data_IF_350916831759
#
_entry.id   IF_350916831759
#
_cell.length_a   1.000
_cell.length_b   1.000
_cell.length_c   1.000
_cell.angle_alpha   90.00
_cell.angle_beta   90.00
_cell.angle_gamma   90.00
#
_symmetry.space_group_name_H-M   'P 1'
#
loop_
_entity.id
_entity.type
_entity.pdbx_description
1 polymer ?
#
# COMPACT_ATOMS: atom_id res chain seq x y z
N UNK A 1 0.42 5.24 -24.78
CA UNK A 1 -0.11 5.64 -23.45
C UNK A 1 0.17 4.99 -22.24
N UNK A 2 1.28 5.69 -21.56
CA UNK A 2 1.47 4.26 -20.18
C UNK A 2 0.77 4.53 -19.01
N UNK A 3 -0.05 3.77 -18.48
CA UNK A 3 -0.48 3.46 -17.13
C UNK A 3 0.13 4.02 -16.43
N UNK A 4 -1.00 4.89 -15.65
CA UNK A 4 0.05 6.03 -14.22
C UNK A 4 -0.20 5.68 -13.37
N UNK A 5 0.03 4.15 -13.02
CA UNK A 5 -0.35 4.13 -11.60
C UNK A 5 0.99 3.30 -11.19
N UNK A 6 1.99 3.00 -11.46
CA UNK A 6 3.33 2.52 -11.46
C UNK A 6 4.45 3.78 -11.22
N UNK A 7 5.03 4.45 -10.46
CA UNK A 7 6.10 5.25 -10.04
C UNK A 7 6.21 5.31 -8.58
N UNK A 8 5.07 5.00 -7.67
CA UNK A 8 5.91 5.61 -6.37
C UNK A 8 6.29 4.34 -5.54
N UNK A 9 5.91 2.93 -5.95
CA UNK A 9 6.32 2.13 -4.78
C UNK A 9 8.54 1.70 -5.48
N UNK A 10 8.40 1.84 -6.83
CA UNK A 10 10.27 1.93 -7.07
C UNK A 10 10.60 2.79 -7.12
N UNK A 11 10.14 4.24 -7.35
CA UNK A 11 10.95 5.70 -7.91
C UNK A 11 11.62 6.40 -6.98
N UNK A 12 11.25 5.88 -5.32
CA UNK A 12 12.12 6.65 -4.51
C UNK A 12 13.72 6.27 -4.52
N UNK A 13 14.30 6.68 -5.24
CA UNK A 13 15.64 6.72 -5.21
C UNK A 13 16.28 7.76 -4.12
N UNK A 14 17.12 7.08 -3.46
CA UNK A 14 17.38 8.53 -2.34
C UNK A 14 18.46 9.27 -2.64
N UNK A 15 18.41 9.47 -4.33
CA UNK A 15 19.02 10.74 -4.55
C UNK A 15 18.09 12.04 -5.37
N UNK A 16 16.94 11.43 -5.26
CA UNK A 16 16.05 12.95 -5.97
C UNK A 16 15.40 13.67 -4.96
N UNK A 17 16.25 13.46 -3.42
CA UNK A 17 15.72 14.44 -2.55
C UNK A 17 16.73 15.87 -2.47
N UNK A 18 17.86 16.13 -2.93
CA UNK A 18 18.52 16.67 -3.24
C UNK A 18 17.77 18.40 -4.19
N UNK A 19 16.98 17.74 -4.61
CA UNK A 19 16.33 18.70 -5.70
C UNK A 19 15.25 20.27 -5.77
N UNK A 20 14.74 20.04 -4.12
CA UNK A 20 13.93 20.92 -4.06
C UNK A 20 14.15 21.47 -2.50
N UNK A 21 15.65 21.65 -2.50
CA UNK A 21 15.77 23.02 -1.14
C UNK A 21 17.22 23.08 -1.79
N UNK A 22 17.40 24.01 -2.97
CA UNK A 22 17.95 25.26 -3.52
C UNK A 22 17.53 26.18 -4.32
N UNK A 23 16.69 27.42 -4.14
CA UNK A 23 17.00 28.28 -4.48
C UNK A 23 17.18 29.02 -3.24
N UNK A 24 18.31 29.90 -3.70
CA UNK A 24 19.16 31.02 -2.54
C UNK A 24 20.41 29.91 -1.58
N UNK A 25 21.19 29.90 -2.95
CA UNK A 25 22.80 30.65 -2.26
C UNK A 25 23.64 30.96 -3.35
N UNK A 26 23.99 31.88 -4.10
CA UNK A 26 25.31 32.15 -4.98
C UNK A 26 26.58 31.89 -4.48
N UNK A 27 27.63 31.75 -5.22
CA UNK A 27 28.77 32.01 -5.47
C UNK A 27 29.90 31.22 -4.49
N UNK A 28 31.01 30.62 -4.49
CA UNK A 28 32.47 30.51 -3.94
C UNK A 28 32.92 29.20 -3.93
N UNK A 29 34.42 30.12 -5.05
CA UNK A 29 34.82 28.80 -5.85
C UNK A 29 35.98 28.62 -4.65
N UNK A 30 36.19 27.18 -4.48
CA UNK A 30 38.05 26.87 -3.74
C UNK A 30 38.41 25.61 -3.82
N UNK A 31 39.88 25.59 -4.53
CA UNK A 31 40.61 24.30 -4.85
C UNK A 31 40.83 23.69 -3.77
N UNK A 32 41.33 22.16 -3.63
CA UNK A 32 42.23 21.43 -2.97
C UNK A 32 42.12 19.83 -2.68
N UNK A 33 43.27 19.55 -3.04
CA UNK A 33 43.89 18.29 -3.05
C UNK A 33 44.15 17.23 -2.21
N UNK A 34 43.82 15.87 -1.74
CA UNK A 34 44.85 15.18 -1.46
C UNK A 34 44.14 14.06 -0.49
N UNK A 35 44.69 12.84 -0.95
CA UNK A 35 44.86 11.62 -0.72
C UNK A 35 44.46 10.85 0.72
N UNK A 36 44.67 9.71 0.65
CA UNK A 36 44.69 8.96 1.44
C UNK A 36 43.60 7.70 2.41
N UNK A 37 43.92 6.27 2.15
CA UNK A 37 43.33 5.12 3.06
C UNK A 37 41.97 4.95 3.64
N UNK A 38 41.43 4.18 3.78
CA UNK A 38 40.77 3.73 4.58
C UNK A 38 40.00 2.28 3.59
N UNK A 39 40.65 0.96 4.43
CA UNK A 39 40.44 0.09 5.50
C UNK A 39 39.12 -0.59 5.23
N UNK A 40 39.51 -2.27 5.06
CA UNK A 40 38.74 -2.72 5.34
C UNK A 40 37.30 -2.57 5.88
N UNK A 41 36.39 -3.45 4.42
CA UNK A 41 34.97 -3.23 4.48
C UNK A 41 33.96 -3.62 5.58
N UNK A 42 33.77 -3.21 6.65
CA UNK A 42 32.90 -3.74 7.48
C UNK A 42 31.51 -3.29 7.30
N UNK A 43 30.72 -3.63 6.53
CA UNK A 43 29.41 -3.06 6.10
C UNK A 43 28.56 -2.98 6.98
N UNK A 44 28.14 -2.30 7.83
CA UNK A 44 27.28 -1.80 9.40
C UNK A 44 25.83 -2.69 8.52
N UNK A 45 25.33 -3.53 9.73
CA UNK A 45 24.22 -4.46 10.19
C UNK A 45 23.25 -3.36 9.61
N UNK A 46 22.07 -4.19 8.11
CA UNK A 46 21.48 -2.97 7.25
C UNK A 46 21.22 -1.99 7.78
N UNK A 47 21.33 -1.01 6.42
CA UNK A 47 20.93 -0.02 6.28
C UNK A 47 19.24 0.41 6.11
N UNK A 48 18.57 1.24 6.35
CA UNK A 48 17.44 1.26 6.01
C UNK A 48 17.13 1.54 4.87
N UNK A 49 18.00 2.15 3.70
CA UNK A 49 17.52 1.81 2.35
C UNK A 49 17.43 -0.07 1.87
N UNK A 50 18.84 -0.46 2.63
CA UNK A 50 18.81 -2.26 2.54
C UNK A 50 17.38 -2.61 3.55
N UNK A 51 16.79 -2.56 4.22
CA UNK A 51 15.90 -3.20 4.38
C UNK A 51 14.46 -2.97 3.36
N UNK A 52 14.34 -1.96 3.10
CA UNK A 52 13.00 -1.27 2.01
C UNK A 52 14.02 -1.74 0.69
N UNK A 53 14.64 -2.23 0.29
CA UNK A 53 15.33 -2.64 -1.20
C UNK A 53 14.51 -4.72 -0.81
N UNK A 54 15.36 -5.08 0.37
CA UNK A 54 14.69 -6.20 0.71
C UNK A 54 13.41 -6.61 0.21
N UNK A 55 12.44 -5.71 0.80
CA UNK A 55 10.70 -6.20 1.04
C UNK A 55 10.27 -5.59 -0.11
N UNK A 56 10.93 -4.46 -0.88
CA UNK A 56 10.73 -4.26 -2.70
C UNK A 56 11.10 -5.90 -3.53
N UNK A 57 11.82 -6.40 -3.87
CA UNK A 57 12.50 -7.15 -4.16
C UNK A 57 11.73 -8.31 -4.02
N UNK A 58 11.46 -8.58 -2.90
CA UNK A 58 10.36 -9.98 -2.28
C UNK A 58 9.27 -10.02 -2.63
N UNK A 59 8.59 -8.88 -3.14
CA UNK A 59 6.92 -8.32 -3.21
C UNK A 59 6.71 -7.75 -4.54
N UNK A 60 7.74 -7.70 -5.34
CA UNK A 60 8.20 -7.33 -7.02
C UNK A 60 7.39 -8.16 -7.92
N UNK A 61 7.08 -9.06 -8.05
CA UNK A 61 6.17 -10.00 -8.67
C UNK A 61 4.95 -9.65 -8.49
N UNK A 62 4.51 -10.02 -6.99
CA UNK A 62 3.46 -9.55 -7.14
C UNK A 62 2.64 -8.30 -6.94
N UNK A 63 3.12 -7.76 -6.75
CA UNK A 63 2.74 -5.84 -6.90
C UNK A 63 2.69 -5.77 -8.63
N UNK A 64 3.25 -6.33 -9.39
CA UNK A 64 3.36 -6.33 -10.95
C UNK A 64 2.32 -6.96 -11.43
N UNK A 65 2.14 -8.70 -10.73
CA UNK A 65 0.41 -9.21 -10.72
C UNK A 65 -0.32 -8.49 -10.51
N UNK A 66 -0.50 -8.16 -9.04
CA UNK A 66 -2.06 -6.94 -8.91
C UNK A 66 -2.00 -6.09 -9.48
N UNK A 67 -0.86 -5.28 -10.13
CA UNK A 67 -1.49 -4.09 -11.40
C UNK A 67 -2.43 -4.85 -12.49
N UNK A 68 -1.63 -5.88 -13.09
CA UNK A 68 -2.54 -6.37 -14.50
C UNK A 68 -4.10 -6.78 -13.71
N UNK A 69 -4.31 -7.41 -12.45
CA UNK A 69 -5.44 -7.80 -12.36
C UNK A 69 -7.06 -7.16 -11.55
N UNK A 70 -6.20 -6.08 -10.93
CA UNK A 70 -7.30 -5.00 -10.31
C UNK A 70 -7.72 -4.17 -11.33
N UNK A 71 -9.33 -4.03 -11.03
CA UNK A 71 -10.30 -3.59 -11.63
C UNK A 71 -9.63 -1.59 -12.50
N UNK A 72 -9.01 -1.29 -11.55
CA UNK A 72 -8.70 0.21 -11.66
C UNK A 72 -7.55 0.35 -12.70
N UNK A 73 -7.05 -0.57 -12.89
CA UNK A 73 -5.51 -0.72 -13.96
C UNK A 73 -5.79 -0.73 -15.21
N UNK A 74 -7.06 -0.68 -16.09
CA UNK A 74 -7.39 -0.65 -17.34
C UNK A 74 -7.94 1.25 -17.54
N UNK A 75 -7.70 1.23 -19.02
CA UNK A 75 -8.10 3.21 -19.18
C UNK A 75 -9.65 3.06 -19.51
N UNK A 76 -10.62 2.09 -19.72
CA UNK A 76 -11.85 2.92 -19.77
C UNK A 76 -12.28 2.14 -18.34
N UNK A 77 -12.07 2.63 -17.15
CA UNK A 77 -12.65 2.67 -15.53
C UNK A 77 -14.10 3.39 -15.52
N UNK A 78 -15.28 2.20 -15.03
CA UNK A 78 -16.18 3.08 -15.02
C UNK A 78 -16.68 3.05 -13.56
N UNK A 79 -17.73 3.18 -12.77
CA UNK A 79 -18.51 2.91 -11.40
C UNK A 79 -18.03 1.97 -10.74
N UNK A 80 -19.08 0.95 -11.96
CA UNK A 80 -19.04 -0.86 -11.55
C UNK A 80 -17.50 -0.99 -10.77
N UNK A 81 -16.59 -0.81 -11.90
CA UNK A 81 -14.83 -0.89 -11.75
C UNK A 81 -14.47 -0.81 -10.75
N UNK A 82 -14.96 0.74 -10.26
CA UNK A 82 -14.25 1.46 -8.54
C UNK A 82 -15.22 0.68 -7.67
N UNK A 83 -16.45 0.04 -7.93
CA UNK A 83 -17.14 -0.24 -6.57
C UNK A 83 -16.38 -1.75 -6.60
N UNK A 84 -16.01 -2.83 -7.42
CA UNK A 84 -15.80 -3.35 -7.57
C UNK A 84 -14.56 -3.81 -6.84
N UNK A 85 -13.31 -2.74 -6.83
CA UNK A 85 -11.92 -2.78 -6.46
C UNK A 85 -12.00 -1.92 -4.98
N UNK A 86 -13.07 -1.58 -4.73
CA UNK A 86 -13.81 -1.03 -2.51
C UNK A 86 -14.21 -2.20 -2.50
N UNK A 87 -14.79 -3.06 -2.88
CA UNK A 87 -15.09 -4.38 -2.32
C UNK A 87 -13.93 -5.82 -1.92
N UNK A 88 -12.64 -5.53 -3.25
CA UNK A 88 -11.81 -6.08 -2.97
C UNK A 88 -11.05 -5.63 -1.72
N UNK A 89 -10.72 -4.65 -1.86
CA UNK A 89 -9.87 -3.89 -0.62
C UNK A 89 -10.67 -3.90 0.80
N UNK A 90 -12.16 -3.87 0.99
CA UNK A 90 -12.82 -4.43 2.06
C UNK A 90 -12.63 -5.38 2.52
N UNK A 91 -12.66 -6.47 1.82
CA UNK A 91 -12.48 -7.86 1.82
C UNK A 91 -11.07 -8.12 2.81
N UNK A 92 -10.20 -7.47 1.92
CA UNK A 92 -8.91 -7.59 2.29
C UNK A 92 -8.20 -7.05 3.52
N UNK A 93 -9.03 -5.54 3.57
CA UNK A 93 -8.70 -4.98 5.27
C UNK A 93 -9.20 -5.14 6.27
N UNK A 94 -10.72 -5.95 6.31
CA UNK A 94 -11.25 -5.99 7.30
C UNK A 94 -10.44 -7.23 8.33
N UNK A 95 -10.27 -8.51 7.49
CA UNK A 95 -9.97 -9.22 8.51
C UNK A 95 -8.27 -8.67 8.68
N UNK A 96 -7.47 -8.01 8.55
CA UNK A 96 -6.18 -7.46 9.18
C UNK A 96 -6.71 -6.54 9.89
N UNK A 97 -7.73 -5.82 10.01
CA UNK A 97 -7.74 -4.71 10.75
C UNK A 97 -8.09 -5.73 12.06
N UNK A 98 -8.59 -6.24 12.06
CA UNK A 98 -9.40 -7.57 13.46
C UNK A 98 -8.07 -8.27 13.67
N UNK A 99 -7.17 -8.67 13.18
CA UNK A 99 -6.18 -9.40 13.50
C UNK A 99 -5.27 -8.58 13.81
N UNK A 100 -4.71 -7.33 13.46
CA UNK A 100 -3.86 -6.50 14.48
C UNK A 100 -4.27 -5.71 15.78
N UNK A 101 -5.49 -5.81 15.76
CA UNK A 101 -6.07 -5.40 17.02
C UNK A 101 -6.07 -6.91 18.17
N UNK A 102 -6.02 -8.12 18.28
CA UNK A 102 -5.41 -8.64 18.68
C UNK A 102 -3.62 -8.69 19.08
N UNK A 103 -2.94 -7.88 18.64
CA UNK A 103 -1.62 -7.94 19.23
C UNK A 103 -1.56 -6.46 20.29
N UNK A 104 -0.58 -6.22 21.03
CA UNK A 104 0.20 -5.22 21.58
C UNK A 104 1.37 -4.84 21.84
N UNK A 105 1.50 -6.06 20.62
CA UNK A 105 3.06 -5.55 19.52
C UNK A 105 3.23 -5.35 18.32
N UNK A 106 3.88 -4.36 17.76
CA UNK A 106 4.34 -3.97 16.78
C UNK A 106 3.88 -2.46 16.49
N UNK A 107 2.62 -2.60 15.14
CA UNK A 107 2.70 -1.40 14.50
C UNK A 107 1.46 -0.64 14.75
N UNK A 108 2.03 0.74 15.77
CA UNK A 108 1.05 1.23 17.03
C UNK A 108 -0.41 1.65 16.48
N UNK A 109 -0.54 2.35 17.72
CA UNK A 109 -2.21 2.68 17.29
C UNK A 109 -2.59 3.97 16.08
N UNK A 110 -2.04 4.39 15.55
CA UNK A 110 -1.77 5.57 14.21
C UNK A 110 -2.29 4.63 12.95
N UNK A 111 -1.07 2.93 12.74
CA UNK A 111 -1.56 2.09 11.63
C UNK A 111 -3.00 1.69 11.69
N UNK A 112 -3.54 1.38 13.13
CA UNK A 112 -4.59 0.62 13.20
C UNK A 112 -5.77 2.05 12.43
N UNK A 113 -5.37 3.33 13.15
CA UNK A 113 -6.29 3.83 12.68
C UNK A 113 -6.99 4.01 11.97
N UNK A 114 -5.59 4.96 10.75
CA UNK A 114 -5.67 4.56 9.19
C UNK A 114 -6.43 3.76 8.40
N UNK A 115 -5.98 2.17 8.78
CA UNK A 115 -6.72 1.34 8.22
C UNK A 115 -8.51 1.44 8.48
N UNK A 116 -8.61 1.65 9.87
CA UNK A 116 -9.93 1.69 10.31
C UNK A 116 -10.93 2.93 9.73
N UNK A 117 -10.01 3.68 9.74
CA UNK A 117 -10.37 4.95 8.79
C UNK A 117 -10.64 4.68 6.97
N UNK A 118 -9.98 3.76 6.96
CA UNK A 118 -10.14 3.79 4.83
C UNK A 118 -11.57 2.39 4.87
N UNK A 119 -11.11 1.89 6.00
CA UNK A 119 -12.31 0.44 5.97
C UNK A 119 -14.04 1.77 5.80
N UNK A 120 -13.79 2.78 6.60
CA UNK A 120 -15.15 3.33 6.75
C UNK A 120 -14.85 4.68 5.27
N UNK A 121 -14.02 4.68 5.16
CA UNK A 121 -14.36 5.90 3.24
C UNK A 121 -15.06 4.26 2.53
N UNK A 122 -14.43 3.27 2.82
CA UNK A 122 -14.72 2.43 0.99
C UNK A 122 -16.34 2.39 1.86
N UNK A 123 -16.84 1.93 2.96
CA UNK A 123 -18.11 1.60 3.46
C UNK A 123 -19.35 2.79 2.86
N UNK A 124 -18.54 4.29 3.02
CA UNK A 124 -19.26 5.89 2.78
C UNK A 124 -19.33 5.61 1.26
N UNK A 125 -18.64 5.08 0.45
CA UNK A 125 -18.89 4.73 -0.92
C UNK A 125 -19.68 3.79 -1.65
N UNK A 126 -19.49 2.94 -0.86
CA UNK A 126 -20.36 1.05 -1.52
C UNK A 126 -21.69 1.68 -0.79
N UNK A 127 -21.95 2.47 0.11
CA UNK A 127 -23.38 3.02 0.10
C UNK A 127 -23.70 3.76 -0.47
N UNK A 128 -23.04 4.83 -0.73
CA UNK A 128 -23.45 5.73 -1.61
C UNK A 128 -24.09 5.07 -3.16
N UNK A 129 -23.73 4.61 -3.71
CA UNK A 129 -23.85 3.13 -4.39
C UNK A 129 -25.28 2.68 -4.42
N UNK A 130 -25.19 2.01 -3.46
CA UNK A 130 -26.25 1.07 -3.17
C UNK A 130 -27.77 2.32 -3.03
N UNK A 131 -27.44 3.88 -2.77
CA UNK A 131 -28.65 4.33 -2.57
C UNK A 131 -28.81 5.22 -4.31
N UNK A 132 -27.77 5.32 -4.94
CA UNK A 132 -28.31 6.26 -6.26
C UNK A 132 -28.11 5.80 -7.56
N UNK A 133 -26.85 4.62 -7.37
CA UNK A 133 -26.75 4.10 -9.34
C UNK A 133 -28.00 2.80 -8.84
N UNK A 134 -28.47 3.52 -10.22
CA UNK A 134 -29.57 2.08 -10.31
C UNK A 134 -28.97 0.85 -10.99
N UNK A 135 -29.96 -0.45 -10.08
CA UNK A 135 -29.14 -1.53 -10.96
C UNK A 135 -27.88 -2.15 -10.44
N UNK A 136 -27.22 -1.26 -9.33
CA UNK A 136 -25.66 -1.57 -9.23
C UNK A 136 -26.31 -2.90 -7.94
N UNK A 137 -25.55 -4.08 -7.98
CA UNK A 137 -25.92 -5.00 -7.36
C UNK A 137 -23.74 -5.28 -6.43
N UNK A 138 -23.88 -4.81 -5.55
CA UNK A 138 -22.62 -4.75 -4.97
C UNK A 138 -22.04 -6.18 -4.66
N UNK A 139 -20.62 -6.15 -5.25
CA UNK A 139 -20.57 -7.32 -6.02
C UNK A 139 -20.02 -8.31 -4.48
N UNK A 140 -20.62 -9.68 -4.19
CA UNK A 140 -20.32 -10.24 -3.03
C UNK A 140 -18.64 -11.01 -2.77
N UNK A 141 -18.00 -10.11 -2.26
CA UNK A 141 -16.32 -10.57 -2.17
C UNK A 141 -16.53 -11.69 -0.53
N UNK A 142 -16.00 -12.84 -1.07
CA UNK A 142 -15.60 -13.17 0.23
C UNK A 142 -14.48 -12.93 0.89
N UNK A 143 -14.19 -12.59 2.07
CA UNK A 143 -12.91 -12.19 3.28
C UNK A 143 -11.89 -12.96 2.80
N UNK A 144 -11.07 -12.20 2.69
CA UNK A 144 -9.61 -12.92 2.96
C UNK A 144 -9.57 -14.11 3.77
N UNK A 145 -9.10 -15.47 3.67
CA UNK A 145 -8.85 -16.10 4.83
C UNK A 145 -7.78 -16.02 5.62
N UNK A 146 -8.40 -15.54 6.98
CA UNK A 146 -6.94 -15.70 7.69
C UNK A 146 -6.62 -16.90 8.22
N UNK A 147 -5.05 -17.16 7.41
CA UNK A 147 -4.19 -18.72 7.96
C UNK A 147 -4.26 -18.45 9.47
N UNK A 148 -4.21 -20.10 9.58
CA UNK A 148 -3.72 -20.07 11.12
C UNK A 148 -2.55 -19.64 11.95
N UNK A 149 -1.67 -19.67 11.00
CA UNK A 149 0.14 -19.16 10.66
C UNK A 149 0.06 -17.11 11.48
N UNK A 150 -1.12 -16.92 11.08
CA UNK A 150 -0.99 -15.59 11.76
C UNK A 150 -1.73 -15.00 13.40
N UNK A 151 -2.16 -16.57 14.00
CA UNK A 151 -2.24 -16.10 15.10
C UNK A 151 -0.64 -16.22 16.42
N UNK A 152 0.09 -16.99 15.62
CA UNK A 152 1.68 -17.11 16.32
C UNK A 152 2.46 -16.10 15.63
N UNK A 153 2.25 -15.19 14.67
CA UNK A 153 3.24 -14.30 13.37
C UNK A 153 3.70 -13.33 14.74
N UNK A 154 5.41 -12.81 14.33
CA UNK A 154 6.10 -12.15 14.81
C UNK A 154 5.56 -10.71 14.67
N UNK A 155 6.55 -9.46 15.47
CA UNK A 155 6.23 -8.28 15.52
C UNK A 155 6.71 -7.98 14.04
N UNK A 156 7.85 -8.40 13.60
CA UNK A 156 8.42 -8.19 12.51
C UNK A 156 7.73 -8.92 10.95
N UNK A 157 6.94 -9.78 10.88
CA UNK A 157 5.86 -10.15 10.12
C UNK A 157 4.47 -9.08 10.25
N UNK A 158 4.29 -8.58 11.39
CA UNK A 158 3.17 -7.34 11.25
C UNK A 158 3.11 -6.28 10.42
N UNK A 159 4.96 -5.88 10.96
CA UNK A 159 5.43 -4.83 10.13
C UNK A 159 5.59 -4.66 8.57
N UNK A 160 5.91 -6.13 8.17
CA UNK A 160 5.51 -6.13 6.46
C UNK A 160 4.18 -6.25 5.89
N UNK A 161 3.51 -6.66 6.88
CA UNK A 161 2.05 -6.75 6.17
C UNK A 161 1.53 -5.30 6.07
N UNK A 162 2.03 -4.26 7.34
CA UNK A 162 1.31 -3.04 7.56
C UNK A 162 2.25 -2.22 6.06
N UNK A 163 3.24 -2.75 5.58
CA UNK A 163 4.07 -2.06 5.04
C UNK A 163 3.46 -2.09 3.61
N UNK A 164 2.50 -3.56 3.35
CA UNK A 164 1.65 -3.33 1.79
C UNK A 164 0.78 -2.71 2.20
N UNK A 165 -0.10 -2.36 3.14
CA UNK A 165 -1.32 -1.93 3.37
C UNK A 165 -1.25 -0.35 3.37
N UNK A 166 -0.35 -0.25 3.89
CA UNK A 166 0.30 1.53 3.89
C UNK A 166 0.79 2.19 2.42
N UNK A 167 1.63 0.99 1.96
CA UNK A 167 1.98 1.57 0.68
C UNK A 167 0.84 1.47 -0.37
N UNK A 168 0.09 0.75 -0.24
CA UNK A 168 -1.49 0.90 -1.22
C UNK A 168 -1.91 2.13 -1.96
N UNK A 169 -1.72 2.43 -0.01
CA UNK A 169 -2.43 4.32 -0.25
C UNK A 169 -1.88 5.24 -0.95
N UNK A 170 -0.72 5.07 -1.73
CA UNK A 170 0.42 6.15 -2.69
C UNK A 170 -0.37 6.11 -3.74
N UNK A 171 -0.98 5.46 -4.53
CA UNK A 171 -1.62 5.22 -5.67
C UNK A 171 -2.75 6.53 -5.50
N UNK A 172 -3.43 6.57 -4.59
CA UNK A 172 -4.87 7.17 -4.40
C UNK A 172 -4.91 8.76 -5.45
N UNK A 173 -3.88 9.72 -4.74
CA UNK A 173 -4.25 10.41 -5.09
C UNK A 173 -4.09 11.23 -6.98
N UNK A 174 -3.15 10.02 -7.52
CA UNK A 174 -3.38 9.67 -9.10
C UNK A 174 -4.28 9.59 -9.50
N UNK A 175 -5.06 8.32 -8.69
CA UNK A 175 -6.26 7.92 -9.45
C UNK A 175 -7.66 8.61 -9.67
N UNK A 176 -7.65 9.89 -8.28
CA UNK A 176 -8.63 10.32 -8.02
C UNK A 176 -8.67 11.36 -9.03
N UNK A 177 -7.44 12.14 -9.31
CA UNK A 177 -7.52 12.93 -10.01
C UNK A 177 -7.90 12.45 -11.58
N UNK A 178 -7.59 11.38 -12.24
CA UNK A 178 -8.13 10.61 -13.06
C UNK A 178 -9.41 10.94 -13.27
N UNK A 179 -10.19 10.25 -12.14
CA UNK A 179 -11.49 9.32 -12.32
C UNK A 179 -12.71 10.50 -11.80
N UNK A 180 -12.04 11.16 -10.64
CA UNK A 180 -12.87 12.47 -10.38
C UNK A 180 -14.48 12.95 -11.49
N UNK A 181 -13.91 13.34 -12.64
CA UNK A 181 -14.35 14.09 -13.12
C UNK A 181 -15.59 13.07 -13.87
N UNK A 182 -15.13 11.94 -14.75
CA UNK A 182 -15.40 10.97 -15.27
C UNK A 182 -16.60 9.76 -14.43
N UNK A 183 -16.43 9.82 -12.96
CA UNK A 183 -17.09 8.95 -11.94
C UNK A 183 -18.21 9.78 -11.25
N UNK A 184 -17.92 11.25 -11.69
CA UNK A 184 -19.24 12.26 -11.41
C UNK A 184 -20.81 11.42 -11.54
N UNK A 185 -21.68 11.84 -11.00
CA UNK A 185 -21.44 12.01 -9.30
C UNK A 185 -21.24 10.98 -8.70
N UNK A 186 -20.42 10.37 -8.63
CA UNK A 186 -19.96 9.88 -6.86
C UNK A 186 -18.91 10.01 -6.45
N UNK A 187 -18.81 10.19 -5.46
CA UNK A 187 -17.98 10.93 -4.80
C UNK A 187 -16.05 10.98 -4.40
N UNK A 188 -16.22 9.37 -4.92
CA UNK A 188 -14.54 8.91 -4.31
C UNK A 188 -13.88 9.11 -3.30
N UNK A 189 -14.65 9.20 -2.37
CA UNK A 189 -14.59 9.40 -0.95
C UNK A 189 -13.01 8.99 -0.35
N UNK A 190 -12.77 7.08 -0.88
CA UNK A 190 -11.70 6.51 -0.56
C UNK A 190 -10.29 6.84 -1.49
N UNK A 191 -10.74 7.12 -2.92
CA UNK A 191 -9.34 7.65 -3.59
C UNK A 191 -8.68 9.05 -3.38
N UNK A 192 -9.90 9.38 -2.36
CA UNK A 192 -9.57 11.46 -2.22
C UNK A 192 -8.21 11.67 -1.02
N UNK A 193 -7.31 12.47 -1.54
CA UNK A 193 -5.88 12.39 -0.43
C UNK A 193 -6.73 13.24 1.03
N UNK A 194 -6.41 12.37 1.74
CA UNK A 194 -5.86 12.86 3.13
C UNK A 194 -5.35 14.38 3.16
N UNK A 195 -5.37 15.42 4.09
CA UNK A 195 -4.82 16.40 4.41
C UNK A 195 -3.16 16.25 4.76
N UNK A 196 -2.97 15.42 5.50
CA UNK A 196 -1.58 14.91 6.01
C UNK A 196 -0.49 14.51 4.24
N UNK A 197 0.05 15.18 3.61
CA UNK A 197 0.60 14.82 2.31
C UNK A 197 1.11 13.19 2.79
N UNK A 198 0.78 11.90 1.69
CA UNK A 198 0.47 10.70 1.76
C UNK A 198 2.32 10.76 2.14
N UNK A 199 2.74 11.26 1.09
CA UNK A 199 4.67 10.89 0.85
C UNK A 199 5.20 11.27 2.48
N UNK A 200 4.45 12.38 2.97
CA UNK A 200 5.31 12.54 4.63
C UNK A 200 4.81 11.16 5.63
N UNK A 201 3.88 10.97 5.45
CA UNK A 201 3.14 9.91 6.08
C UNK A 201 3.84 8.50 5.96
N UNK A 202 3.92 7.91 4.68
CA UNK A 202 4.87 7.29 4.13
C UNK A 202 6.23 7.14 4.83
N UNK A 203 7.03 8.06 4.52
CA UNK A 203 8.33 8.48 5.34
C UNK A 203 8.79 8.33 6.45
N UNK A 204 7.55 8.68 7.35
CA UNK A 204 7.57 8.47 8.95
C UNK A 204 7.22 6.67 8.87
N UNK A 205 6.35 6.28 8.69
CA UNK A 205 6.49 4.59 8.74
C UNK A 205 7.31 3.81 7.81
N UNK A 206 7.51 4.26 7.20
CA UNK A 206 9.47 3.25 6.46
C UNK A 206 10.36 4.32 7.55
N UNK A 207 11.08 5.03 8.30
CA UNK A 207 11.56 5.16 9.35
C UNK A 207 11.03 4.28 10.42
N UNK A 208 9.69 4.19 10.85
CA UNK A 208 9.11 3.53 12.04
C UNK A 208 9.90 2.26 12.15
N UNK A 209 9.11 1.71 10.85
CA UNK A 209 9.83 -0.33 10.56
C UNK A 209 11.56 -0.22 10.27
N UNK A 210 11.96 0.58 9.81
CA UNK A 210 13.48 0.57 9.94
C UNK A 210 14.02 0.47 10.79
N UNK A 211 13.23 1.43 12.01
CA UNK A 211 14.16 1.08 13.62
C UNK A 211 13.73 0.31 13.89
N UNK A 212 12.55 -0.71 13.70
CA UNK A 212 11.84 -2.05 14.59
C UNK A 212 12.66 -3.61 13.72
N UNK A 213 12.91 -3.40 12.37
CA UNK A 213 13.55 -4.64 12.18
C UNK A 213 15.46 -4.23 11.62
N UNK A 214 15.95 -4.58 12.75
CA UNK A 214 17.36 -4.61 13.16
C UNK A 214 18.14 -5.68 13.06
N UNK A 215 17.33 -7.01 12.69
CA UNK A 215 18.16 -8.15 12.24
C UNK A 215 17.88 -9.18 11.22
N UNK A 216 18.66 -9.71 10.38
CA UNK A 216 18.27 -10.17 9.60
C UNK A 216 16.95 -11.11 9.40
N UNK A 217 16.60 -11.60 10.38
CA UNK A 217 16.02 -12.81 10.66
C UNK A 217 14.42 -11.83 10.58
N UNK A 218 14.46 -10.55 11.32
CA UNK A 218 13.39 -10.05 11.30
C UNK A 218 12.77 -8.96 10.49
N UNK A 219 13.99 -8.67 8.99
CA UNK A 219 13.57 -8.66 7.92
C UNK A 219 13.15 -9.12 7.22
N UNK A 220 13.60 -10.73 7.37
CA UNK A 220 12.96 -11.89 6.46
C UNK A 220 11.52 -12.19 7.18
N UNK A 221 11.41 -12.48 8.37
CA UNK A 221 9.89 -12.17 8.97
C UNK A 221 8.97 -11.07 8.07
N UNK A 222 9.78 -10.14 7.60
CA UNK A 222 8.61 -8.68 7.22
C UNK A 222 8.46 -9.08 6.03
N UNK A 223 9.21 -9.43 5.30
CA UNK A 223 9.15 -10.30 3.64
C UNK A 223 8.31 -11.29 3.53
N UNK A 224 7.77 -11.98 4.66
CA UNK A 224 7.10 -13.37 4.54
C UNK A 224 5.53 -12.83 5.09
N UNK A 225 5.40 -11.66 5.94
CA UNK A 225 4.63 -10.70 6.43
C UNK A 225 4.07 -10.50 4.83
N UNK A 226 4.92 -9.65 4.72
CA UNK A 226 4.58 -8.87 2.98
C UNK A 226 4.02 -9.77 1.50
N UNK A 227 4.73 -10.51 1.93
CA UNK A 227 4.28 -11.43 0.65
C UNK A 227 2.92 -11.96 0.85
N UNK A 228 2.48 -12.53 2.59
CA UNK A 228 1.05 -13.13 2.58
C UNK A 228 0.26 -12.33 2.18
N UNK A 229 0.85 -10.55 2.36
CA UNK A 229 -0.36 -9.69 2.86
C UNK A 229 -0.81 -9.37 1.05
N UNK A 230 -0.02 -9.57 0.31
CA UNK A 230 0.11 -9.64 -1.14
C UNK A 230 -0.76 -10.71 -2.31
N UNK A 231 -0.40 -11.95 -1.56
CA UNK A 231 -1.34 -12.75 -1.98
C UNK A 231 -2.62 -13.65 -1.56
N UNK A 232 -3.01 -12.81 -0.61
CA UNK A 232 -4.09 -12.46 -0.09
C UNK A 232 -5.00 -11.43 -0.97
N UNK A 233 -4.63 -10.65 -1.47
CA UNK A 233 -5.37 -9.18 -2.54
C UNK A 233 -5.45 -10.35 -3.60
N UNK A 234 -4.76 -10.95 -3.93
CA UNK A 234 -4.17 -11.74 -5.66
C UNK A 234 -5.13 -12.69 -5.28
N UNK A 235 -5.41 -13.66 -3.99
CA UNK A 235 -6.33 -14.32 -4.12
C UNK A 235 -8.31 -14.12 -3.86
N UNK A 236 -7.96 -12.58 -3.77
CA UNK A 236 -9.73 -12.21 -3.65
C UNK A 236 -9.79 -11.31 -4.67
N UNK A 237 -8.58 -10.51 -5.50
CA UNK A 237 -9.11 -10.67 -7.36
C UNK A 237 -9.20 -11.58 -8.27
N UNK A 238 -8.34 -12.89 -8.14
CA UNK A 238 -8.66 -13.71 -9.32
C UNK A 238 -9.73 -14.79 -8.82
N UNK A 239 -10.65 -14.55 -7.62
CA UNK A 239 -11.56 -15.63 -7.06
C UNK A 239 -12.93 -15.02 -8.21
N UNK A 240 -13.68 -15.93 -8.69
CA UNK A 240 -14.77 -15.68 -9.64
C UNK A 240 -15.63 -14.69 -8.27
N UNK A 241 -16.55 -13.58 -8.84
CA UNK A 241 -17.52 -13.06 -8.14
C UNK A 241 -18.69 -13.89 -8.62
N UNK A 242 -19.67 -14.05 -7.04
CA UNK A 242 -20.36 -14.76 -7.08
C UNK A 242 -21.65 -13.99 -7.75
N UNK A 243 -21.69 -14.43 -8.50
CA UNK A 243 -23.18 -14.07 -9.39
C UNK A 243 -24.35 -14.54 -8.11
N UNK A 244 -25.12 -13.64 -7.60
CA UNK A 244 -25.77 -13.76 -7.04
C UNK A 244 -27.39 -14.09 -8.28
N UNK A 245 -27.44 -15.10 -8.73
CA UNK A 245 -27.88 -15.69 -9.59
C UNK A 245 -28.51 -17.19 -8.90
N UNK A 246 -29.07 -16.65 -7.86
CA UNK A 246 -30.40 -18.34 -7.44
C UNK A 246 -31.21 -17.57 -6.80
N UNK A 247 -32.56 -17.20 -7.91
CA UNK A 247 -33.78 -16.88 -6.91
C UNK A 247 -34.66 -16.61 -8.64
N UNK A 248 -35.42 -17.97 -9.14
CA UNK A 248 -35.75 -18.48 -9.81
C UNK A 248 -36.00 -19.97 -10.03
N UNK A 249 -36.58 -21.03 -9.34
CA UNK A 249 -36.98 -22.11 -9.26
C UNK A 249 -38.28 -22.68 -8.64
#
# INVERSE_FOLDING_TARGET
MKAYIIRWVYSISPLTLVTVTSLYQTAGTGSGMNNAEASVSDRPIGSVSDTIETLRSATRHRHELLHCIMPLSVESTDVGDYLLHLSMLRGWLTPIDVWLRAFADGPRENILRSISERIALIDADLAFASLHVKDHIAPSILPARVSGYMETASPAYRWGVCYVVEGSQLGGAVLYKHLKERLAPHPLRFLQPCSESSGAHWKAFVSLMTNELCTPEAIQEACNGAVDAFDRLIDIALRPSQDVCSGAG
#
